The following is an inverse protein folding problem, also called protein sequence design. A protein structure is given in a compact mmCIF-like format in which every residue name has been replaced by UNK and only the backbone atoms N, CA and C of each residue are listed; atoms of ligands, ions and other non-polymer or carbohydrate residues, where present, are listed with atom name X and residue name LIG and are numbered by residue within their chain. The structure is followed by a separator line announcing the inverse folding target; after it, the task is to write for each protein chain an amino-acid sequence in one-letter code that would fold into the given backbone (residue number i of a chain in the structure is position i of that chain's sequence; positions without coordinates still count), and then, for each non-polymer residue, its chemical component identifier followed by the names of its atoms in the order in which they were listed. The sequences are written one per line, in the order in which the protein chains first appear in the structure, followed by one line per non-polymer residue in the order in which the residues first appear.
data_IF_055670977318
#
_entry.id   IF_055670977318
#
_cell.length_a   1.000
_cell.length_b   1.000
_cell.length_c   1.000
_cell.angle_alpha   90.00
_cell.angle_beta   90.00
_cell.angle_gamma   90.00
#
_symmetry.space_group_name_H-M   'P 1'
#
loop_
_entity.id
_entity.type
_entity.pdbx_description
1 polymer ?
#
# COMPACT_ATOMS: atom_id res chain seq x y z
N UNK A 1 -21.42 7.92 -2.85
CA UNK A 1 -21.03 8.76 -1.34
C UNK A 1 -20.99 8.09 -0.17
N UNK A 2 -20.13 8.08 0.73
CA UNK A 2 -20.16 7.50 1.76
C UNK A 2 -21.01 8.63 2.80
N UNK A 3 -21.61 8.24 4.16
CA UNK A 3 -22.19 9.27 4.54
C UNK A 3 -21.83 9.13 6.05
N UNK A 4 -21.34 10.26 6.75
CA UNK A 4 -20.74 11.15 7.74
C UNK A 4 -21.69 10.41 9.46
N UNK A 5 -20.63 10.13 10.68
CA UNK A 5 -20.97 9.52 11.56
C UNK A 5 -20.27 10.34 12.96
N UNK A 6 -20.94 9.57 13.74
CA UNK A 6 -20.13 9.96 15.19
C UNK A 6 -20.13 11.24 15.83
N UNK A 7 -19.28 11.36 16.62
CA UNK A 7 -19.11 13.14 17.78
C UNK A 7 -19.05 14.17 16.61
N UNK A 8 -18.31 14.22 15.49
CA UNK A 8 -18.50 14.92 14.38
C UNK A 8 -19.12 15.35 13.84
N UNK A 9 -20.39 14.51 13.71
CA UNK A 9 -21.61 15.08 12.96
C UNK A 9 -22.54 14.79 13.80
N UNK A 10 -22.78 15.23 15.48
CA UNK A 10 -23.44 15.27 16.53
C UNK A 10 -23.93 13.93 16.90
N UNK A 11 -23.00 12.75 16.16
CA UNK A 11 -23.81 11.53 17.13
C UNK A 11 -24.54 10.86 15.87
N UNK A 12 -24.31 11.50 14.74
CA UNK A 12 -25.31 10.52 13.64
C UNK A 12 -24.88 8.87 13.57
N UNK A 13 -25.67 8.06 13.48
CA UNK A 13 -25.54 6.74 13.23
C UNK A 13 -25.61 6.38 11.63
N UNK A 14 -24.78 5.63 11.43
CA UNK A 14 -25.00 4.68 10.57
C UNK A 14 -25.98 4.21 9.64
N UNK A 15 -26.98 4.30 8.77
CA UNK A 15 -27.78 3.99 7.93
C UNK A 15 -27.84 2.00 7.79
N UNK A 16 -28.77 1.44 7.82
CA UNK A 16 -28.64 -0.03 7.60
C UNK A 16 -27.44 -0.97 8.35
N UNK A 17 -27.02 -0.39 9.95
CA UNK A 17 -26.38 -1.03 10.42
C UNK A 17 -25.10 -1.40 10.13
N UNK A 18 -24.64 0.27 9.60
CA UNK A 18 -23.19 -0.41 9.25
C UNK A 18 -22.33 0.68 10.45
N UNK A 19 -21.02 0.24 10.19
CA UNK A 19 -20.07 0.79 11.69
C UNK A 19 -19.95 2.11 11.00
N UNK A 20 -19.51 2.77 12.34
CA UNK A 20 -19.14 4.13 12.35
C UNK A 20 -17.88 4.10 12.60
N UNK A 21 -16.87 4.52 11.97
CA UNK A 21 -15.48 4.67 11.82
C UNK A 21 -15.06 5.20 12.85
N UNK A 22 -13.57 5.32 13.96
CA UNK A 22 -13.32 6.77 14.55
C UNK A 22 -12.56 7.98 13.72
N UNK A 23 -13.02 8.12 12.48
CA UNK A 23 -12.75 9.35 11.52
C UNK A 23 -14.06 9.65 11.32
N UNK A 24 -15.29 9.19 11.64
CA UNK A 24 -16.49 9.49 10.94
C UNK A 24 -17.10 9.51 9.80
N UNK A 25 -17.11 8.63 9.63
CA UNK A 25 -17.93 7.53 8.15
C UNK A 25 -17.86 6.59 7.98
N UNK A 26 -19.22 5.94 7.80
CA UNK A 26 -20.24 4.80 7.97
C UNK A 26 -19.67 3.93 6.61
N UNK A 27 -19.86 2.40 7.13
CA UNK A 27 -19.65 1.54 6.31
C UNK A 27 -19.14 -0.10 6.90
N UNK A 28 -20.07 -1.06 6.01
CA UNK A 28 -19.76 -2.38 6.51
C UNK A 28 -18.64 -3.05 6.81
N UNK A 29 -17.69 -2.71 6.75
CA UNK A 29 -16.15 -3.14 6.72
C UNK A 29 -15.29 -2.17 7.04
N UNK A 30 -13.84 -2.25 7.54
CA UNK A 30 -13.22 -0.62 7.51
C UNK A 30 -12.74 0.03 6.69
N UNK A 31 -13.80 -0.80 5.57
CA UNK A 31 -13.94 -0.07 4.14
C UNK A 31 -14.72 1.26 3.52
N UNK A 32 -15.12 1.59 4.70
CA UNK A 32 -15.99 3.08 4.65
C UNK A 32 -14.66 4.32 5.41
N UNK A 33 -14.13 3.97 5.95
CA UNK A 33 -12.91 4.49 6.28
C UNK A 33 -11.68 4.74 5.29
N UNK A 34 -11.69 3.60 4.59
CA UNK A 34 -10.51 3.08 3.93
C UNK A 34 -10.95 3.37 2.23
N UNK A 35 -12.10 3.62 2.00
CA UNK A 35 -12.44 3.91 0.21
C UNK A 35 -11.48 5.20 -0.12
N UNK A 36 -10.35 5.77 0.33
CA UNK A 36 -9.90 7.06 0.18
C UNK A 36 -8.43 6.34 -0.06
N UNK A 37 -7.97 4.74 0.00
CA UNK A 37 -6.91 3.98 0.18
C UNK A 37 -7.26 3.26 -0.52
N UNK A 38 -8.22 3.04 -1.44
CA UNK A 38 -8.23 2.56 -2.89
C UNK A 38 -7.64 3.52 -3.62
N UNK A 39 -6.70 2.78 -5.05
CA UNK A 39 -5.93 3.80 -5.97
C UNK A 39 -5.51 3.19 -7.28
N UNK A 40 -5.17 3.95 -7.93
CA UNK A 40 -4.67 3.17 -9.18
C UNK A 40 -3.26 3.44 -8.60
N UNK A 41 -2.41 1.82 -9.23
CA UNK A 41 -1.32 1.30 -9.25
C UNK A 41 -0.61 1.53 -10.63
N UNK A 42 0.10 1.68 -11.18
CA UNK A 42 1.00 1.53 -12.64
C UNK A 42 2.39 1.08 -11.79
N UNK A 43 2.56 0.81 -13.45
CA UNK A 43 4.44 0.24 -12.98
C UNK A 43 5.13 1.76 -13.21
N UNK A 44 6.13 2.10 -11.86
CA UNK A 44 7.14 2.53 -11.99
C UNK A 44 7.95 2.59 -13.19
N UNK A 45 8.38 3.32 -13.99
CA UNK A 45 9.37 3.09 -14.83
C UNK A 45 10.91 2.92 -14.98
N UNK A 46 11.07 3.78 -13.26
CA UNK A 46 11.85 4.08 -12.59
C UNK A 46 13.02 3.53 -11.98
N UNK A 47 12.29 2.32 -11.63
CA UNK A 47 12.74 0.90 -11.43
C UNK A 47 13.98 -0.13 -11.80
N UNK A 48 13.82 0.42 -13.32
CA UNK A 48 14.89 -0.75 -14.34
C UNK A 48 16.23 -0.12 -13.50
N UNK A 49 16.76 -1.34 -14.23
CA UNK A 49 18.31 -1.38 -13.37
C UNK A 49 19.32 -0.30 -14.58
N UNK A 50 19.01 0.94 -14.14
CA UNK A 50 20.08 1.91 -14.04
C UNK A 50 19.98 2.72 -12.69
N UNK A 51 22.01 2.17 -12.12
CA UNK A 51 22.26 2.89 -11.20
C UNK A 51 22.18 4.35 -11.41
N UNK A 52 21.55 4.90 -10.36
CA UNK A 52 21.23 6.65 -9.74
C UNK A 52 20.29 7.23 -9.62
N UNK A 53 19.28 6.45 -9.51
CA UNK A 53 18.13 7.66 -9.04
C UNK A 53 17.99 8.44 -8.20
N UNK A 54 18.81 9.74 -8.30
CA UNK A 54 18.62 10.42 -6.98
C UNK A 54 17.05 10.87 -6.49
N UNK A 55 17.11 10.96 -5.46
CA UNK A 55 15.87 11.08 -4.50
C UNK A 55 14.91 10.19 -4.36
N UNK A 56 15.66 9.05 -4.67
CA UNK A 56 14.80 7.52 -3.67
C UNK A 56 15.80 7.57 -2.42
N UNK A 57 14.37 7.60 -1.22
CA UNK A 57 14.56 7.71 0.24
C UNK A 57 15.61 6.44 0.45
N UNK A 58 15.85 6.47 1.65
CA UNK A 58 17.03 5.27 2.26
C UNK A 58 17.81 4.73 1.34
N UNK A 59 18.30 5.01 0.53
CA UNK A 59 18.97 4.43 -0.96
C UNK A 59 20.51 3.62 0.12
N UNK A 60 21.14 4.30 1.12
CA UNK A 60 21.93 4.27 1.77
C UNK A 60 22.13 2.58 1.99
N UNK A 61 20.86 1.82 2.66
CA UNK A 61 20.55 1.01 3.64
C UNK A 61 21.28 -0.28 3.32
N UNK A 62 21.35 -1.31 4.00
CA UNK A 62 21.79 -2.49 3.58
C UNK A 62 21.12 -3.17 2.61
N UNK A 63 21.88 -3.47 1.44
CA UNK A 63 20.89 -4.45 0.48
C UNK A 63 20.43 -5.53 0.56
N UNK A 64 20.26 -6.18 1.71
CA UNK A 64 19.15 -7.07 2.47
C UNK A 64 17.87 -6.46 3.01
N UNK A 65 18.09 -5.36 3.23
CA UNK A 65 17.18 -4.35 4.09
C UNK A 65 16.36 -3.77 2.79
N UNK A 66 16.78 -2.89 1.67
CA UNK A 66 16.31 -2.79 0.57
C UNK A 66 15.66 -4.18 -0.42
N UNK A 67 16.09 -5.11 -0.35
CA UNK A 67 15.78 -6.78 -1.44
C UNK A 67 14.95 -7.36 -0.60
N UNK A 68 14.32 -6.88 1.14
CA UNK A 68 13.45 -7.54 1.21
C UNK A 68 12.14 -7.54 0.98
N UNK A 69 11.54 -6.40 0.31
CA UNK A 69 10.53 -6.54 -0.08
C UNK A 69 10.14 -5.63 -1.64
N UNK A 70 9.36 -5.68 -2.72
CA UNK A 70 9.39 -4.71 -4.13
C UNK A 70 8.88 -3.34 -3.75
N UNK A 71 9.64 -2.81 -4.63
CA UNK A 71 9.33 -1.22 -3.98
C UNK A 71 8.23 -0.33 -4.84
N UNK A 72 7.96 0.58 -4.03
CA UNK A 72 6.81 1.35 -4.45
C UNK A 72 7.09 2.69 -4.12
N UNK A 73 6.75 3.81 -5.41
CA UNK A 73 6.18 5.05 -4.99
C UNK A 73 5.17 5.96 -4.66
N UNK A 74 5.16 6.54 -3.35
CA UNK A 74 3.98 6.94 -2.90
C UNK A 74 3.51 8.34 -2.95
N UNK A 75 2.23 8.49 -3.08
CA UNK A 75 1.62 10.07 -3.27
C UNK A 75 0.16 9.57 -2.83
N UNK A 76 -0.21 8.76 -2.42
CA UNK A 76 -1.73 8.43 -1.85
C UNK A 76 -2.11 9.34 -0.91
N UNK A 77 -3.52 10.13 -1.50
CA UNK A 77 -4.23 10.98 -0.49
C UNK A 77 -4.34 10.44 1.17
N UNK A 78 -4.61 9.46 1.55
CA UNK A 78 -4.46 9.26 2.60
C UNK A 78 -3.21 8.38 3.47
N UNK A 79 -2.62 9.13 4.26
CA UNK A 79 -1.38 8.58 4.61
C UNK A 79 -0.39 9.77 4.96
N UNK A 80 0.53 9.56 5.64
CA UNK A 80 1.58 10.45 6.24
C UNK A 80 1.98 10.73 4.84
N UNK A 81 2.55 12.45 4.75
CA UNK A 81 3.56 12.69 3.68
C UNK A 81 4.78 12.29 3.35
N UNK A 82 5.21 12.07 2.19
CA UNK A 82 6.10 11.02 1.47
C UNK A 82 7.20 11.11 2.58
N UNK A 83 7.75 12.59 2.88
CA UNK A 83 9.12 11.99 3.92
C UNK A 83 8.76 11.53 5.26
N UNK A 84 7.37 11.34 5.82
CA UNK A 84 7.44 10.53 6.96
C UNK A 84 6.87 9.33 6.35
N UNK A 85 6.51 8.53 4.88
CA UNK A 85 6.41 7.10 4.39
C UNK A 85 7.33 6.94 3.95
N UNK A 86 8.48 7.29 3.70
CA UNK A 86 9.75 6.88 3.43
C UNK A 86 9.73 5.28 4.29
N UNK A 87 10.71 4.79 3.74
CA UNK A 87 10.73 3.23 4.03
C UNK A 87 9.64 2.01 4.55
N UNK A 88 8.60 2.69 5.31
CA UNK A 88 7.36 1.89 5.65
C UNK A 88 7.21 1.05 4.50
N UNK A 89 6.31 0.25 5.29
CA UNK A 89 5.65 -0.68 4.03
C UNK A 89 3.95 -1.33 3.99
N UNK A 90 3.80 -1.23 2.81
CA UNK A 90 2.35 -1.05 2.42
C UNK A 90 2.11 -3.01 2.26
N UNK A 91 0.70 -3.10 2.95
CA UNK A 91 -0.02 -4.21 2.27
C UNK A 91 -0.57 -3.69 1.18
N UNK A 92 -0.41 -4.45 -0.15
CA UNK A 92 -1.19 -3.94 -1.42
C UNK A 92 -2.04 -5.14 -1.77
N UNK A 93 -3.07 -4.43 -2.03
CA UNK A 93 -4.28 -6.03 -2.55
C UNK A 93 -5.12 -5.53 -4.03
N UNK A 94 -4.98 -6.02 -5.14
CA UNK A 94 -6.03 -5.91 -6.02
C UNK A 94 -7.50 -6.08 -5.54
N UNK A 95 -8.14 -5.27 -5.76
CA UNK A 95 -9.43 -5.04 -5.59
C UNK A 95 -10.54 -6.21 -6.54
N UNK A 96 -9.44 -6.86 -7.34
CA UNK A 96 -10.20 -7.02 -8.78
C UNK A 96 -9.87 -8.89 -8.75
N UNK A 97 -8.69 -9.26 -8.43
CA UNK A 97 -8.61 -10.50 -8.05
C UNK A 97 -8.11 -10.88 -6.60
N UNK A 98 -8.35 -9.87 -5.74
CA UNK A 98 -7.66 -10.46 -4.36
C UNK A 98 -6.44 -10.64 -3.99
N UNK A 99 -5.55 -10.84 -4.89
CA UNK A 99 -3.97 -11.09 -4.80
C UNK A 99 -2.78 -9.49 -3.74
N UNK A 100 -2.42 -10.46 -3.13
CA UNK A 100 -1.71 -9.24 -2.78
C UNK A 100 -0.41 -9.21 -2.26
N UNK A 101 0.34 -8.12 -1.85
CA UNK A 101 1.98 -8.10 -2.24
C UNK A 101 1.91 -7.37 -0.64
N UNK A 102 3.41 -7.57 0.13
CA UNK A 102 3.98 -6.43 0.97
C UNK A 102 4.81 -5.75 0.00
N UNK A 103 4.98 -4.43 -0.33
CA UNK A 103 5.78 -3.92 -0.75
C UNK A 103 6.53 -2.45 0.03
N UNK A 104 7.76 -2.23 -0.10
CA UNK A 104 8.53 -0.73 0.34
C UNK A 104 8.36 0.40 -0.02
N UNK A 105 7.85 1.60 0.19
CA UNK A 105 7.96 2.96 0.09
C UNK A 105 9.51 3.46 -0.24
N UNK A 106 10.04 3.89 -1.21
CA UNK A 106 11.20 3.98 -1.85
C UNK A 106 11.13 5.59 -2.43
N UNK A 107 10.02 5.72 -3.19
CA UNK A 107 10.11 6.75 -4.06
C UNK A 107 8.84 7.80 -3.44
N UNK A 108 8.72 8.61 -4.35
CA UNK A 108 7.57 9.45 -4.68
C UNK A 108 6.95 10.03 -5.95
N UNK A 109 5.87 10.02 -6.01
CA UNK A 109 5.09 9.99 -7.26
C UNK A 109 4.16 11.26 -7.22
N UNK A 110 3.74 11.49 -8.62
CA UNK A 110 2.72 12.66 -7.90
C UNK A 110 1.20 12.27 -8.70
N UNK A 111 0.88 11.35 -9.14
CA UNK A 111 -0.56 10.06 -9.60
C UNK A 111 -1.38 9.88 -8.83
N UNK A 112 -1.20 10.49 -7.69
CA UNK A 112 -2.30 10.27 -6.38
C UNK A 112 -2.38 9.03 -5.89
N UNK A 113 -1.78 8.18 -6.20
CA UNK A 113 -1.50 6.96 -5.77
C UNK A 113 -0.35 5.77 -5.63
N UNK A 114 0.15 4.80 -6.33
CA UNK A 114 1.44 4.23 -5.86
C UNK A 114 1.73 3.98 -7.40
N UNK A 115 2.90 3.78 -7.54
CA UNK A 115 4.13 2.85 -8.45
C UNK A 115 4.26 2.22 -8.24
N UNK A 116 3.85 0.89 -8.85
CA UNK A 116 5.13 -0.53 -8.31
C UNK A 116 5.98 -0.73 -9.29
N UNK A 117 7.42 -1.50 -8.37
CA UNK A 117 7.87 -2.14 -9.14
C UNK A 117 7.01 -3.26 -10.35
N UNK A 118 8.02 -3.42 -11.29
CA UNK A 118 7.21 -4.20 -12.59
C UNK A 118 7.38 -5.76 -11.71
N UNK A 119 8.23 -6.07 -10.93
CA UNK A 119 7.81 -7.71 -10.89
C UNK A 119 6.74 -7.35 -9.54
N UNK A 120 6.30 -6.86 -8.66
CA UNK A 120 5.12 -6.43 -8.09
C UNK A 120 3.88 -6.59 -9.05
N UNK A 121 3.98 -5.74 -9.82
CA UNK A 121 2.40 -5.57 -10.26
C UNK A 121 2.70 -6.49 -11.09
N UNK A 122 3.17 -7.33 -12.03
CA UNK A 122 2.54 -8.53 -12.27
C UNK A 122 2.64 -9.69 -11.48
N UNK A 123 3.03 -9.54 -10.25
CA UNK A 123 2.37 -10.78 -9.19
C UNK A 123 0.89 -9.99 -8.52
N UNK A 124 0.62 -8.97 -8.62
CA UNK A 124 -0.83 -8.61 -8.76
C UNK A 124 -2.16 -8.46 -9.26
N UNK A 125 -1.28 -8.64 -10.55
CA UNK A 125 -2.14 -8.99 -12.33
C UNK A 125 -2.49 -9.79 -12.24
N UNK A 126 -2.82 -11.15 -11.68
CA UNK A 126 -2.96 -12.09 -12.05
C UNK A 126 -4.08 -13.10 -13.17
N UNK A 127 -4.64 -12.16 -13.48
CA UNK A 127 -5.72 -12.23 -15.14
C UNK A 127 -5.67 -11.83 -16.28
N UNK A 128 -4.38 -10.72 -16.12
CA UNK A 128 -3.77 -9.75 -17.31
C UNK A 128 -4.43 -8.42 -17.20
N UNK A 129 -5.90 -8.02 -17.18
CA UNK A 129 -6.36 -7.05 -17.22
C UNK A 129 -5.83 -5.51 -16.69
N UNK A 130 -5.01 -5.84 -15.79
CA UNK A 130 -3.83 -4.19 -15.07
C UNK A 130 -2.84 -4.03 -16.15
N UNK A 131 -2.33 -5.01 -17.34
CA UNK A 131 -1.74 -4.24 -18.34
C UNK A 131 -2.50 -3.76 -19.55
N UNK A 132 -3.49 -4.35 -19.82
CA UNK A 132 -4.49 -3.81 -20.82
C UNK A 132 -5.38 -2.73 -20.65
N UNK A 133 -5.25 -2.23 -19.34
CA UNK A 133 -5.71 -0.89 -18.35
C UNK A 133 -4.82 -0.15 -18.21
N UNK A 134 -3.21 -0.21 -18.42
CA UNK A 134 -2.22 -0.05 -17.96
C UNK A 134 -2.37 0.75 -16.60
N UNK A 135 -3.40 -0.10 -15.58
CA UNK A 135 -2.95 0.45 -14.55
C UNK A 135 -3.89 -0.81 -13.24
N UNK A 136 -3.58 -0.99 -12.27
CA UNK A 136 -4.30 -1.79 -11.11
C UNK A 136 -5.10 -1.03 -10.81
N UNK A 137 -6.65 -1.36 -10.12
CA UNK A 137 -7.18 -0.89 -8.63
C UNK A 137 -6.74 -1.77 -7.45
N UNK A 138 -6.15 -1.25 -7.07
CA UNK A 138 -5.72 -1.54 -5.38
C UNK A 138 -6.24 -0.78 -4.32
N UNK A 139 -6.02 -2.15 -3.14
CA UNK A 139 -6.58 -0.72 -1.91
C UNK A 139 -4.89 -1.24 -1.15
N UNK A 140 -4.45 -0.81 -0.61
CA UNK A 140 -3.27 -0.61 0.34
C UNK A 140 -3.86 -0.02 1.84
N UNK A 141 -2.71 -1.02 2.71
CA UNK A 141 -2.36 -0.50 3.90
C UNK A 141 -0.82 -0.54 4.98
N UNK A 142 -1.24 0.54 5.54
CA UNK A 142 0.12 0.15 6.18
C UNK A 142 0.61 -0.56 7.22
N UNK A 143 1.76 -1.28 7.39
CA UNK A 143 1.82 -2.52 7.94
C UNK A 143 3.50 -2.56 8.60
N UNK A 144 3.29 -3.08 9.74
CA UNK A 144 4.95 -2.97 9.82
C UNK A 144 5.91 -3.82 8.91
N UNK A 145 7.16 -3.41 8.47
CA UNK A 145 7.71 -4.33 7.49
C UNK A 145 8.59 -5.81 8.36
N UNK A 146 7.97 -5.63 9.27
CA UNK A 146 9.15 -6.62 10.30
C UNK A 146 10.57 -6.51 10.12
N UNK A 147 11.20 -7.08 11.77
CA UNK A 147 12.54 -7.13 12.03
C UNK A 147 13.42 -8.08 10.65
N UNK A 148 12.47 -8.93 9.76
CA UNK A 148 13.65 -9.78 8.92
C UNK A 148 13.61 -11.51 9.64
N UNK A 149 12.64 -11.58 10.83
CA UNK A 149 12.63 -12.54 11.72
C UNK A 149 11.40 -13.27 11.07
N UNK A 150 12.27 -14.49 9.80
CA UNK A 150 10.76 -15.21 9.58
C UNK A 150 10.49 -16.54 11.26
N UNK A 151 9.75 -16.29 11.48
CA UNK A 151 9.02 -17.44 13.05
C UNK A 151 9.44 -18.90 12.25
N UNK A 152 9.59 -19.14 10.63
CA UNK A 152 9.92 -20.84 10.55
C UNK A 152 11.58 -20.74 10.47
N UNK A 153 12.13 -19.95 10.77
CA UNK A 153 13.66 -20.45 10.80
C UNK A 153 13.97 -20.04 11.98
N UNK A 154 13.38 -19.67 13.06
CA UNK A 154 13.75 -19.99 15.15
C UNK A 154 13.45 -20.88 15.30
N UNK A 155 12.71 -22.25 14.38
CA UNK A 155 12.16 -23.74 14.69
C UNK A 155 13.89 -23.89 14.43
N UNK A 156 15.14 -23.55 13.96
CA UNK A 156 16.04 -24.54 13.00
C UNK A 156 17.09 -23.78 13.91
N UNK A 157 17.78 -22.98 14.84
CA UNK A 157 18.36 -22.76 15.61
C UNK A 157 17.85 -22.71 17.12
N UNK A 158 17.63 -24.06 17.63
CA UNK A 158 17.93 -24.89 19.14
C UNK A 158 18.40 -26.08 18.47
N UNK A 159 19.75 -26.37 18.14
CA UNK A 159 20.07 -27.87 18.46
C UNK A 159 21.50 -27.37 19.52
#
# INVERSE_FOLDING_TARGET
MAKQCGRQTGGALCPNNLCCSQYGWCGNTDIAVHQQKIVRAIVEVAFLPLQEKEGLCDANKQYSWRNKYGWTAFCGLVGPSFLAACGKCLRVRSTRTGAQEIVRILDRCNNGGLDLDVGVFNRLNTDGVGHDQGHLTIRYGFVDCGNGFNPLLALVVDN
#
